data_IF_398882537682
#
_entry.id   IF_398882537682
#
_cell.length_a   1.000
_cell.length_b   1.000
_cell.length_c   1.000
_cell.angle_alpha   90.00
_cell.angle_beta   90.00
_cell.angle_gamma   90.00
#
_symmetry.space_group_name_H-M   'P 1'
#
loop_
_entity.id
_entity.type
_entity.pdbx_description
1 polymer ?
#
# COMPACT_ATOMS: atom_id res chain seq x y z
N UNK A 1 47.38 -22.34 3.14
CA UNK A 1 46.03 -21.71 3.89
C UNK A 1 46.30 -20.70 4.29
N UNK A 2 45.15 -19.89 4.32
CA UNK A 2 44.93 -18.27 4.46
C UNK A 2 45.46 -17.00 3.36
N UNK A 3 44.41 -17.09 3.04
CA UNK A 3 44.06 -15.51 2.26
C UNK A 3 42.41 -15.54 1.79
N UNK A 4 41.42 -15.88 2.83
CA UNK A 4 40.04 -15.82 2.73
C UNK A 4 39.70 -14.58 4.03
N UNK A 5 40.25 -13.79 4.99
CA UNK A 5 39.54 -13.58 6.06
C UNK A 5 39.47 -11.89 5.66
N UNK A 6 39.66 -11.12 4.88
CA UNK A 6 39.60 -9.76 4.75
C UNK A 6 38.51 -9.30 4.14
N UNK A 7 38.12 -10.13 3.15
CA UNK A 7 36.81 -9.51 2.38
C UNK A 7 35.59 -9.90 3.00
N UNK A 8 35.59 -11.04 3.67
CA UNK A 8 34.31 -11.43 4.39
C UNK A 8 33.76 -10.20 5.53
N UNK A 9 34.86 -9.20 5.99
CA UNK A 9 34.31 -8.10 6.81
C UNK A 9 33.32 -7.12 6.37
N UNK A 10 33.97 -6.66 5.08
CA UNK A 10 33.59 -5.77 4.83
C UNK A 10 32.15 -5.75 3.72
N UNK A 11 32.18 -7.19 3.20
CA UNK A 11 30.79 -7.49 2.89
C UNK A 11 29.77 -7.72 3.70
N UNK A 12 29.93 -8.13 4.99
CA UNK A 12 28.85 -7.90 5.72
C UNK A 12 28.14 -6.77 6.76
N UNK A 13 29.74 -5.73 6.57
CA UNK A 13 29.37 -4.39 6.92
C UNK A 13 28.25 -3.52 6.12
N UNK A 14 28.81 -3.89 4.38
CA UNK A 14 27.63 -3.45 3.32
C UNK A 14 26.19 -4.07 3.47
N UNK A 15 26.20 -5.46 4.08
CA UNK A 15 24.84 -6.46 4.04
C UNK A 15 24.06 -5.73 5.00
N UNK A 16 24.47 -5.31 6.66
CA UNK A 16 23.90 -4.39 7.21
C UNK A 16 23.78 -2.89 7.27
N UNK A 17 24.30 -2.06 6.18
CA UNK A 17 23.95 -0.59 6.23
C UNK A 17 22.68 -0.95 4.76
N UNK A 18 22.56 -1.87 4.04
CA UNK A 18 22.20 -2.15 3.29
C UNK A 18 20.21 -2.21 3.42
N UNK A 19 20.56 -3.16 5.01
CA UNK A 19 19.61 -3.64 5.71
C UNK A 19 18.86 -2.58 6.63
N UNK A 20 19.76 -1.64 6.63
CA UNK A 20 19.10 -0.52 7.69
C UNK A 20 18.33 0.67 6.82
N UNK A 21 19.13 0.49 5.56
CA UNK A 21 18.46 1.34 4.09
C UNK A 21 16.87 0.86 3.84
N UNK A 22 16.67 -0.53 4.07
CA UNK A 22 15.50 -1.55 3.86
C UNK A 22 14.75 -0.77 4.83
N UNK A 23 14.91 -1.10 6.01
CA UNK A 23 14.07 -0.51 7.28
C UNK A 23 13.72 0.21 7.52
N UNK A 24 14.51 1.65 6.69
CA UNK A 24 13.96 2.70 6.46
C UNK A 24 13.25 3.24 5.39
N UNK A 25 12.89 2.88 4.65
CA UNK A 25 12.26 2.58 3.47
C UNK A 25 10.44 1.99 3.81
N UNK A 26 11.05 0.66 4.51
CA UNK A 26 9.78 -0.22 4.67
C UNK A 26 8.50 0.66 6.26
N UNK A 27 9.50 1.70 6.75
CA UNK A 27 9.33 2.41 7.74
C UNK A 27 7.93 3.43 6.49
N UNK A 28 8.69 4.14 5.91
CA UNK A 28 8.19 5.22 5.38
C UNK A 28 7.00 4.48 3.90
N UNK A 29 6.92 3.61 3.99
CA UNK A 29 5.96 2.61 3.51
C UNK A 29 4.82 2.28 4.21
N UNK A 30 4.98 2.05 5.23
CA UNK A 30 4.31 2.04 6.36
C UNK A 30 2.94 3.35 6.58
N UNK A 31 4.21 4.36 6.91
CA UNK A 31 3.49 6.17 7.10
C UNK A 31 2.58 6.27 6.28
N UNK A 32 3.43 6.09 4.72
CA UNK A 32 2.65 6.35 3.45
C UNK A 32 1.24 6.34 3.52
N UNK A 33 1.17 4.62 3.83
CA UNK A 33 0.10 3.76 3.67
C UNK A 33 -0.77 4.50 5.26
N UNK A 34 -0.76 5.08 5.97
CA UNK A 34 -1.32 4.93 6.72
C UNK A 34 -1.93 6.22 6.52
N UNK A 35 -1.23 7.06 5.74
CA UNK A 35 -1.92 8.67 5.53
C UNK A 35 -3.07 8.11 4.25
N UNK A 36 -2.49 7.07 3.63
CA UNK A 36 -3.39 6.77 2.29
C UNK A 36 -5.07 6.57 2.66
N UNK A 37 -4.84 5.75 3.83
CA UNK A 37 -6.01 4.83 4.66
C UNK A 37 -6.62 6.11 4.82
N UNK A 38 -6.08 6.97 5.80
CA UNK A 38 -6.95 8.25 6.51
C UNK A 38 -8.03 8.94 5.31
N UNK A 39 -7.32 9.20 4.17
CA UNK A 39 -7.84 9.72 2.71
C UNK A 39 -9.10 8.71 2.41
N UNK A 40 -8.81 7.61 2.52
CA UNK A 40 -9.91 6.05 1.62
C UNK A 40 -11.36 6.44 3.44
N UNK A 41 -10.44 6.31 4.39
CA UNK A 41 -12.33 6.26 5.40
C UNK A 41 -13.10 7.63 5.46
N UNK A 42 -12.58 9.10 4.88
CA UNK A 42 -13.05 9.87 4.75
C UNK A 42 -14.12 9.67 2.84
N UNK A 43 -13.31 9.04 2.47
CA UNK A 43 -13.66 8.98 0.89
C UNK A 43 -15.03 8.16 1.66
N UNK A 44 -15.08 7.15 2.57
CA UNK A 44 -15.86 5.57 2.80
C UNK A 44 -16.85 6.29 3.88
N UNK A 45 -16.73 7.53 4.45
CA UNK A 45 -17.74 8.15 5.64
C UNK A 45 -18.54 8.97 3.94
N UNK A 46 -17.96 9.62 2.88
CA UNK A 46 -18.99 10.18 2.33
C UNK A 46 -19.58 9.03 1.72
N UNK A 47 -19.10 8.03 0.79
CA UNK A 47 -19.92 7.39 -0.04
C UNK A 47 -21.28 6.44 0.85
N UNK A 48 -21.04 6.43 2.44
CA UNK A 48 -21.81 5.49 2.81
C UNK A 48 -23.36 6.40 3.02
N UNK A 49 -22.69 8.02 2.97
CA UNK A 49 -23.89 8.91 3.92
C UNK A 49 -24.40 9.62 2.53
N UNK A 50 -23.76 9.19 1.06
CA UNK A 50 -24.64 9.78 -0.34
C UNK A 50 -25.24 8.24 -0.58
N UNK A 51 -25.10 7.14 -0.15
CA UNK A 51 -25.55 5.81 -1.10
C UNK A 51 -24.56 5.23 -2.06
N UNK A 52 -23.40 5.63 -2.30
CA UNK A 52 -22.35 5.11 -3.04
C UNK A 52 -21.80 3.76 -2.81
N UNK A 53 -21.51 3.08 -3.88
CA UNK A 53 -21.27 1.82 -3.31
C UNK A 53 -19.48 1.71 -3.20
N UNK A 54 -18.94 0.74 -2.27
CA UNK A 54 -17.93 0.50 -1.77
C UNK A 54 -16.67 0.84 -3.00
N UNK A 55 -17.44 -0.59 -4.05
CA UNK A 55 -16.53 -0.47 -5.04
C UNK A 55 -16.65 0.83 -6.39
N UNK A 56 -15.47 0.65 -7.36
CA UNK A 56 -15.48 1.38 -8.09
C UNK A 56 -14.32 1.36 -9.20
N UNK A 57 -15.36 0.71 -10.35
CA UNK A 57 -14.62 -0.09 -11.19
C UNK A 57 -13.68 0.60 -12.50
N UNK A 58 -14.33 1.68 -12.88
CA UNK A 58 -13.73 2.84 -13.50
C UNK A 58 -12.33 3.61 -12.64
N UNK A 59 -12.78 3.94 -11.69
CA UNK A 59 -11.66 4.08 -10.42
C UNK A 59 -10.94 3.42 -10.41
N UNK A 60 -10.85 2.45 -10.06
CA UNK A 60 -9.62 1.25 -9.74
C UNK A 60 -8.88 0.83 -10.81
N UNK A 61 -9.54 0.92 -12.32
CA UNK A 61 -9.54 0.61 -13.34
C UNK A 61 -8.19 1.77 -13.80
N UNK A 62 -8.73 2.96 -13.59
CA UNK A 62 -7.23 4.71 -13.86
C UNK A 62 -6.15 4.14 -12.87
N UNK A 63 -6.30 3.89 -11.60
CA UNK A 63 -6.00 3.55 -10.77
C UNK A 63 -4.43 2.48 -11.18
N UNK A 64 -4.95 1.41 -11.29
CA UNK A 64 -3.97 0.33 -12.10
C UNK A 64 -3.24 0.86 -13.31
N UNK A 65 -4.14 1.40 -14.80
CA UNK A 65 -3.31 2.09 -15.70
C UNK A 65 -2.34 2.85 -14.77
N UNK A 66 -2.18 3.86 -14.12
CA UNK A 66 -1.28 4.58 -13.24
C UNK A 66 -0.20 3.87 -12.90
N UNK A 67 -0.59 3.57 -11.93
CA UNK A 67 0.27 2.35 -10.92
C UNK A 67 1.23 1.66 -12.07
N UNK A 68 0.75 0.92 -12.89
CA UNK A 68 1.29 0.24 -13.78
C UNK A 68 2.88 0.53 -14.65
N UNK A 69 2.28 2.22 -14.99
CA UNK A 69 2.92 3.18 -15.86
C UNK A 69 4.05 3.84 -14.67
N UNK A 70 3.95 4.07 -13.59
CA UNK A 70 4.83 4.58 -12.66
C UNK A 70 5.82 3.24 -12.16
N UNK A 71 5.34 2.11 -12.17
CA UNK A 71 6.16 0.77 -12.12
C UNK A 71 6.81 1.01 -13.01
N UNK A 72 6.93 1.16 -13.76
CA UNK A 72 7.66 0.93 -15.22
C UNK A 72 8.98 2.01 -15.41
N UNK A 73 8.41 3.49 -14.93
CA UNK A 73 9.43 4.47 -14.79
C UNK A 73 10.27 4.16 -14.18
N UNK A 74 10.09 3.49 -12.21
CA UNK A 74 10.91 3.14 -11.78
C UNK A 74 11.01 2.10 -11.50
N UNK A 75 11.50 1.73 -12.95
CA UNK A 75 12.12 -0.32 -13.22
C UNK A 75 11.61 -0.74 -12.24
N UNK A 76 10.27 -0.81 -11.20
CA UNK A 76 9.27 -2.17 -11.14
C UNK A 76 8.83 -2.92 -11.33
N UNK A 77 8.61 -4.20 -11.38
CA UNK A 77 7.95 -5.13 -12.19
C UNK A 77 6.00 -4.96 -12.13
N UNK A 78 5.71 -3.96 -13.06
CA UNK A 78 4.34 -3.91 -13.32
C UNK A 78 3.19 -4.84 -12.75
N UNK A 79 3.10 -5.86 -12.93
CA UNK A 79 2.49 -7.14 -12.30
C UNK A 79 2.44 -7.08 -10.90
N UNK A 80 3.93 -7.04 -10.19
CA UNK A 80 3.56 -6.92 -8.87
C UNK A 80 3.29 -5.43 -8.60
N UNK A 81 3.51 -4.36 -8.55
CA UNK A 81 3.12 -2.99 -8.63
C UNK A 81 1.36 -3.27 -7.70
N UNK A 82 0.57 -4.08 -9.38
CA UNK A 82 -0.87 -4.41 -9.19
C UNK A 82 -1.23 -5.15 -7.97
N UNK A 83 -0.07 -6.55 -7.74
CA UNK A 83 -0.82 -7.36 -6.72
C UNK A 83 -0.73 -6.56 -5.46
N UNK A 84 0.38 -5.66 -5.22
CA UNK A 84 0.42 -4.65 -4.02
C UNK A 84 -0.95 -3.94 -4.05
N UNK A 85 -1.60 -3.03 -4.89
CA UNK A 85 -2.65 -2.44 -5.08
C UNK A 85 -3.53 -3.17 -5.19
N UNK A 86 -3.95 -4.27 -5.52
CA UNK A 86 -5.14 -4.64 -5.19
C UNK A 86 -5.22 -5.32 -3.87
N UNK A 87 -4.43 -5.86 -2.86
CA UNK A 87 -4.51 -5.96 -1.53
C UNK A 87 -4.37 -4.93 -0.93
N UNK A 88 -4.11 -3.32 -1.04
CA UNK A 88 -4.62 -2.26 -0.45
C UNK A 88 -5.66 -2.06 -1.44
N UNK A 89 -6.29 -2.12 -1.98
CA UNK A 89 -8.02 -1.79 -2.41
C UNK A 89 -8.94 -3.15 -1.53
N UNK A 90 -8.61 -3.80 -1.89
CA UNK A 90 -9.54 -5.28 -0.93
C UNK A 90 -9.53 -4.59 0.32
N UNK A 91 -8.83 -4.28 0.65
CA UNK A 91 -8.50 -3.51 2.42
C UNK A 91 -9.47 -2.42 2.77
N UNK A 92 -9.49 -1.59 1.61
CA UNK A 92 -10.19 -0.46 1.43
C UNK A 92 -11.60 -0.59 1.48
N UNK A 93 -12.20 -1.32 0.32
CA UNK A 93 -13.30 -1.62 -0.14
C UNK A 93 -13.94 -2.29 1.37
N UNK A 94 -13.53 -3.27 2.11
CA UNK A 94 -14.04 -3.66 2.81
C UNK A 94 -13.95 -2.82 4.49
N UNK A 95 -13.02 -1.70 4.80
CA UNK A 95 -13.52 -0.92 5.46
C UNK A 95 -14.77 0.11 5.15
N UNK A 96 -15.08 0.34 4.05
CA UNK A 96 -15.88 1.32 3.61
C UNK A 96 -16.98 0.35 3.90
N UNK A 97 -17.43 -1.21 3.36
CA UNK A 97 -18.79 -1.94 3.68
C UNK A 97 -19.00 -1.66 5.53
N UNK A 98 -17.54 -1.71 6.57
CA UNK A 98 -17.79 -1.11 7.66
C UNK A 98 -18.40 -0.23 7.92
N UNK A 99 -17.57 0.74 7.76
CA UNK A 99 -18.45 2.22 7.92
C UNK A 99 -19.64 2.27 7.23
N UNK A 100 -20.24 1.54 5.70
CA UNK A 100 -21.57 2.10 6.03
C UNK A 100 -23.02 1.13 7.26
N UNK A 101 -22.47 0.15 7.01
CA UNK A 101 -22.87 -0.72 8.29
C UNK A 101 -23.11 0.01 9.48
N UNK A 102 -21.64 0.63 9.99
CA UNK A 102 -22.11 1.42 11.44
C UNK A 102 -22.96 2.66 11.02
N UNK A 103 -22.75 3.32 9.93
CA UNK A 103 -23.59 4.33 9.70
C UNK A 103 -25.06 4.61 10.01
N UNK A 104 -25.84 3.07 9.26
CA UNK A 104 -26.63 2.27 8.86
C UNK A 104 -27.26 2.42 10.61
N UNK A 105 -26.52 1.58 11.35
CA UNK A 105 -27.03 1.24 12.56
C UNK A 105 -27.08 2.42 13.41
N UNK A 106 -26.40 3.36 13.28
CA UNK A 106 -26.70 4.64 14.06
C UNK A 106 -28.50 5.49 13.64
N UNK A 107 -28.56 5.15 12.27
CA UNK A 107 -29.69 5.71 12.09
C UNK A 107 -30.77 5.15 12.24
N UNK A 108 -31.17 4.22 12.72
CA UNK A 108 -32.24 3.00 12.90
C UNK A 108 -31.88 3.03 14.69
N UNK A 109 -30.69 3.71 15.28
CA UNK A 109 -31.42 4.50 16.73
C UNK A 109 -31.76 5.72 17.16
#
# INVERSE_FOLDING_TARGET
MSSKNFQDSHDVDLLNELRHSIDNIDAALIYMLSERFKCTRQIGFIKAQTNLPATDNKRESNQKQRLRALAKDSSLNPDFAEQIFDLIVSEVVKNHKDISRQLNNKQQK
#
